data_IF_529412166674
#
_entry.id   IF_529412166674
#
_cell.length_a   1.000
_cell.length_b   1.000
_cell.length_c   1.000
_cell.angle_alpha   90.00
_cell.angle_beta   90.00
_cell.angle_gamma   90.00
#
_symmetry.space_group_name_H-M   'P 1'
#
loop_
_entity.id
_entity.type
_entity.pdbx_description
1 polymer ?
#
# COMPACT_ATOMS: atom_id res chain seq x y z
N UNK A 1 3.88 30.85 -99.19
CA UNK A 1 4.17 32.34 -98.88
C UNK A 1 2.34 32.30 -99.62
N UNK A 2 1.70 33.66 -98.77
CA UNK A 2 0.83 33.75 -99.57
C UNK A 2 0.96 34.79 -100.83
N UNK A 3 0.22 34.46 -101.85
CA UNK A 3 0.35 34.42 -103.12
C UNK A 3 -0.63 35.84 -103.83
N UNK A 4 0.07 36.36 -104.23
CA UNK A 4 -0.80 37.63 -104.88
C UNK A 4 -2.26 36.96 -105.74
N UNK A 5 -3.04 37.72 -106.10
CA UNK A 5 -4.62 37.38 -106.76
C UNK A 5 -4.45 36.47 -108.11
N UNK A 6 -4.96 35.50 -108.41
CA UNK A 6 -4.70 34.65 -109.45
C UNK A 6 -5.23 35.66 -110.48
N UNK A 7 -4.07 35.92 -111.74
CA UNK A 7 -4.69 36.53 -112.57
C UNK A 7 -3.71 38.34 -112.82
N UNK A 8 -2.46 38.28 -111.22
CA UNK A 8 -2.38 39.56 -111.34
C UNK A 8 -0.83 39.74 -111.95
N UNK A 9 -0.54 40.98 -113.00
CA UNK A 9 0.70 41.25 -113.87
C UNK A 9 1.87 41.23 -112.88
N UNK A 10 2.73 40.19 -113.16
CA UNK A 10 3.94 39.97 -112.27
C UNK A 10 5.18 40.49 -113.31
N UNK A 11 6.41 41.18 -112.54
CA UNK A 11 7.55 41.99 -113.35
C UNK A 11 8.28 40.29 -112.87
N UNK A 12 9.20 39.52 -114.27
CA UNK A 12 9.84 38.94 -114.20
C UNK A 12 11.24 39.11 -114.86
N UNK A 13 12.09 38.69 -113.78
CA UNK A 13 13.62 39.00 -114.56
C UNK A 13 13.83 37.47 -114.67
N UNK A 14 15.36 37.54 -115.39
CA UNK A 14 16.29 36.37 -115.56
C UNK A 14 17.54 36.48 -114.68
N UNK A 15 17.82 35.39 -114.20
CA UNK A 15 18.97 35.39 -113.40
C UNK A 15 20.05 35.39 -114.23
N UNK A 16 21.30 34.92 -114.06
CA UNK A 16 22.71 34.64 -114.61
C UNK A 16 22.48 33.46 -115.12
N UNK A 17 21.79 32.83 -114.78
CA UNK A 17 21.82 31.38 -115.01
C UNK A 17 20.62 30.84 -116.06
N UNK A 18 20.08 31.71 -116.49
CA UNK A 18 18.56 32.31 -117.20
C UNK A 18 17.27 31.84 -116.72
N UNK A 19 17.44 31.68 -115.69
CA UNK A 19 16.05 30.94 -114.69
C UNK A 19 15.14 32.09 -114.62
N UNK A 20 13.97 32.27 -115.08
CA UNK A 20 13.16 33.36 -114.85
C UNK A 20 12.45 33.57 -113.69
N UNK A 21 12.62 34.49 -112.63
CA UNK A 21 12.43 34.54 -110.95
C UNK A 21 11.14 36.08 -111.02
N UNK A 22 10.25 36.05 -110.37
CA UNK A 22 8.96 36.78 -110.40
C UNK A 22 9.48 37.48 -108.81
N UNK A 23 8.95 39.03 -109.10
CA UNK A 23 9.75 39.92 -108.14
C UNK A 23 8.14 39.79 -107.31
N UNK A 24 8.02 40.11 -106.19
CA UNK A 24 6.68 39.91 -105.29
C UNK A 24 5.93 41.30 -104.92
N UNK A 25 4.97 41.24 -105.07
CA UNK A 25 3.84 42.81 -104.79
C UNK A 25 3.71 42.85 -103.40
N UNK A 26 3.52 43.79 -103.36
CA UNK A 26 2.76 44.28 -102.08
C UNK A 26 1.12 43.37 -101.95
N UNK A 27 0.87 42.46 -102.74
CA UNK A 27 0.08 41.66 -102.12
C UNK A 27 0.34 40.28 -102.23
N UNK A 28 1.40 39.77 -101.87
CA UNK A 28 2.20 38.98 -101.53
C UNK A 28 2.49 38.76 -100.38
N UNK A 29 2.81 37.95 -99.50
CA UNK A 29 3.53 38.06 -98.42
C UNK A 29 3.58 36.24 -97.34
N UNK A 30 3.16 36.14 -95.98
CA UNK A 30 3.34 35.39 -95.39
C UNK A 30 2.38 34.66 -94.53
N UNK A 31 2.65 33.31 -94.22
CA UNK A 31 1.51 32.84 -93.76
C UNK A 31 2.32 32.30 -91.92
N UNK A 32 1.36 32.27 -91.41
CA UNK A 32 1.53 32.30 -89.84
C UNK A 32 1.04 31.26 -88.96
N UNK A 33 1.06 29.87 -88.73
CA UNK A 33 0.44 29.26 -88.09
C UNK A 33 0.67 29.52 -86.49
N UNK A 34 -0.47 28.57 -85.16
CA UNK A 34 -0.39 28.55 -84.31
C UNK A 34 -1.03 27.36 -84.14
N UNK A 35 -1.31 27.20 -82.43
CA UNK A 35 -1.39 25.92 -81.81
C UNK A 35 -3.32 25.48 -81.82
N UNK A 36 -3.85 26.49 -81.99
CA UNK A 36 -5.27 25.99 -82.80
C UNK A 36 -5.13 25.65 -83.85
N UNK A 37 -5.32 24.24 -84.41
CA UNK A 37 -5.19 23.40 -85.25
C UNK A 37 -5.97 24.56 -86.58
N UNK A 38 -5.69 24.17 -88.03
CA UNK A 38 -5.98 24.55 -89.18
C UNK A 38 -6.67 26.22 -89.31
N UNK A 39 -6.18 26.91 -88.22
CA UNK A 39 -6.25 28.76 -88.21
C UNK A 39 -4.71 28.83 -88.96
N UNK A 40 -4.99 30.17 -89.58
CA UNK A 40 -3.81 30.32 -90.41
C UNK A 40 -3.82 32.17 -90.61
N UNK A 41 -2.86 32.93 -90.09
CA UNK A 41 -3.13 33.90 -90.39
C UNK A 41 -2.01 34.63 -91.39
N UNK A 42 -3.01 35.27 -92.38
CA UNK A 42 -2.65 35.62 -93.72
C UNK A 42 -1.60 37.34 -93.26
N UNK A 43 -0.37 37.33 -93.65
CA UNK A 43 0.04 38.95 -93.40
C UNK A 43 0.63 39.29 -94.96
N UNK A 44 0.02 40.46 -96.06
CA UNK A 44 0.90 41.21 -96.68
C UNK A 44 2.06 41.94 -96.62
N UNK A 45 2.90 41.66 -97.67
CA UNK A 45 3.98 42.73 -97.42
C UNK A 45 4.02 43.68 -96.97
N UNK A 46 4.41 44.54 -96.20
CA UNK A 46 4.13 45.59 -95.39
C UNK A 46 3.09 45.94 -94.36
N UNK A 47 2.30 44.83 -93.62
CA UNK A 47 1.22 44.67 -92.89
C UNK A 47 2.17 44.63 -91.26
N UNK A 48 1.52 44.67 -90.49
CA UNK A 48 2.22 44.33 -89.10
C UNK A 48 1.19 43.18 -88.65
N UNK A 49 2.36 42.27 -88.03
CA UNK A 49 1.90 41.09 -87.42
C UNK A 49 2.24 41.44 -86.00
N UNK A 50 1.48 41.71 -84.97
CA UNK A 50 1.32 41.55 -83.44
C UNK A 50 1.67 40.07 -83.12
N UNK A 51 2.74 39.70 -81.99
CA UNK A 51 2.76 38.52 -81.27
C UNK A 51 2.72 39.01 -79.59
N UNK A 52 1.17 39.15 -79.10
CA UNK A 52 0.84 38.84 -77.94
C UNK A 52 0.77 37.86 -76.66
N UNK A 53 1.58 38.19 -75.93
CA UNK A 53 1.68 37.42 -74.46
C UNK A 53 0.46 37.30 -74.08
N UNK A 54 -0.53 36.33 -73.25
CA UNK A 54 -1.57 35.55 -72.70
C UNK A 54 -2.29 37.02 -71.45
N UNK A 55 -2.99 37.36 -71.40
CA UNK A 55 -4.46 36.99 -72.09
C UNK A 55 -5.35 37.66 -73.41
N UNK A 56 -6.17 37.26 -73.52
CA UNK A 56 -7.00 37.96 -74.58
C UNK A 56 -8.12 39.29 -73.96
N UNK A 57 -8.01 39.20 -72.62
CA UNK A 57 -8.61 40.43 -72.51
C UNK A 57 -7.49 41.62 -71.13
N UNK A 58 -7.66 42.88 -71.31
CA UNK A 58 -6.85 43.52 -70.49
C UNK A 58 -6.97 44.02 -68.71
N UNK A 59 -7.69 42.66 -68.18
CA UNK A 59 -7.87 42.51 -66.88
C UNK A 59 -6.90 41.79 -66.10
N UNK A 60 -6.89 40.73 -66.68
CA UNK A 60 -6.20 39.26 -66.54
C UNK A 60 -4.48 40.10 -66.20
N UNK A 61 -4.01 39.02 -65.21
CA UNK A 61 -2.47 39.02 -65.06
C UNK A 61 -2.14 38.27 -66.02
N UNK A 62 -0.86 38.97 -66.53
CA UNK A 62 -0.03 38.47 -67.85
C UNK A 62 1.12 37.28 -67.93
N UNK A 63 0.58 36.13 -67.42
CA UNK A 63 1.31 35.15 -67.46
C UNK A 63 2.93 35.18 -68.46
N UNK A 64 2.50 35.24 -69.51
CA UNK A 64 3.62 35.22 -70.61
C UNK A 64 3.71 36.54 -70.95
N UNK A 65 5.06 37.00 -71.38
CA UNK A 65 5.28 38.60 -71.32
C UNK A 65 6.37 38.24 -72.65
N UNK A 66 5.47 39.13 -74.18
CA UNK A 66 6.54 39.44 -74.89
C UNK A 66 6.75 40.39 -75.30
N UNK A 67 8.26 40.83 -75.54
CA UNK A 67 9.15 41.95 -75.71
C UNK A 67 9.61 41.93 -77.36
N UNK A 68 9.72 43.13 -77.92
CA UNK A 68 10.24 43.40 -79.31
C UNK A 68 11.49 44.08 -78.76
N UNK A 69 13.08 43.34 -79.40
CA UNK A 69 14.23 44.19 -78.83
C UNK A 69 14.61 45.00 -79.81
N UNK A 70 15.63 46.06 -79.83
CA UNK A 70 16.01 46.76 -80.98
C UNK A 70 16.86 45.64 -82.04
N UNK A 71 17.60 44.82 -81.54
CA UNK A 71 17.77 43.97 -82.81
C UNK A 71 17.11 43.42 -83.59
N UNK A 72 15.92 43.25 -83.66
CA UNK A 72 14.47 42.90 -84.25
C UNK A 72 14.13 41.25 -83.74
N UNK A 73 14.87 41.25 -82.51
CA UNK A 73 13.85 39.75 -81.89
C UNK A 73 12.64 40.24 -81.21
N UNK A 74 11.91 39.05 -81.13
CA UNK A 74 10.74 38.97 -80.01
C UNK A 74 11.27 37.94 -78.65
N UNK A 75 11.37 38.45 -77.66
CA UNK A 75 11.80 37.75 -76.25
C UNK A 75 10.26 37.20 -75.83
N UNK A 76 10.21 35.95 -75.21
CA UNK A 76 8.89 35.31 -74.79
C UNK A 76 9.27 34.92 -73.60
N UNK A 77 8.90 35.28 -72.34
CA UNK A 77 9.35 35.37 -71.25
C UNK A 77 7.84 34.66 -70.42
N UNK A 78 7.88 33.87 -69.22
CA UNK A 78 7.22 33.66 -68.03
C UNK A 78 7.18 35.35 -67.02
N UNK A 79 5.84 35.16 -66.39
CA UNK A 79 5.94 36.57 -65.56
C UNK A 79 6.04 35.83 -64.59
N UNK A 80 7.34 36.63 -63.31
CA UNK A 80 8.14 36.20 -62.12
C UNK A 80 6.70 35.41 -61.42
N UNK A 81 6.07 36.17 -61.21
CA UNK A 81 4.49 35.61 -60.75
C UNK A 81 3.39 35.43 -61.59
N UNK A 82 3.23 34.05 -61.19
CA UNK A 82 1.77 33.53 -62.06
C UNK A 82 0.73 33.76 -61.49
N UNK A 83 -0.60 34.11 -61.82
CA UNK A 83 -1.37 33.66 -61.45
C UNK A 83 -2.47 33.07 -62.55
N UNK A 84 -2.92 32.12 -62.39
CA UNK A 84 -3.58 30.76 -62.91
C UNK A 84 -4.93 31.78 -63.17
N UNK A 85 -5.67 32.00 -62.68
CA UNK A 85 -7.06 32.74 -61.95
C UNK A 85 -7.27 31.41 -61.16
N UNK A 86 -8.91 31.51 -60.88
CA UNK A 86 -9.73 30.65 -59.97
C UNK A 86 -10.14 29.25 -60.37
N UNK A 87 -10.04 29.00 -61.65
CA UNK A 87 -9.69 27.66 -62.33
C UNK A 87 -8.22 26.72 -62.93
N UNK A 88 -7.22 27.99 -62.84
CA UNK A 88 -5.78 27.32 -62.95
C UNK A 88 -5.43 26.47 -62.08
N UNK A 89 -4.66 25.95 -62.61
CA UNK A 89 -3.92 24.43 -61.70
C UNK A 89 -2.28 24.10 -62.37
N UNK A 90 -1.58 23.66 -61.69
CA UNK A 90 -0.59 23.31 -62.40
C UNK A 90 -0.50 21.80 -61.65
N UNK A 91 0.08 20.49 -62.41
CA UNK A 91 -0.34 19.72 -62.23
C UNK A 91 1.32 18.43 -62.27
N UNK A 92 2.09 17.53 -61.56
CA UNK A 92 3.15 17.42 -61.36
C UNK A 92 2.98 16.32 -61.08
N UNK A 93 2.96 14.91 -62.11
CA UNK A 93 2.35 13.87 -62.00
C UNK A 93 1.69 13.73 -61.13
N UNK A 94 1.19 12.81 -59.78
CA UNK A 94 0.44 13.01 -58.41
C UNK A 94 -0.02 13.72 -58.22
N UNK A 95 0.91 14.95 -57.78
CA UNK A 95 0.39 16.33 -57.47
C UNK A 95 -0.26 17.61 -58.18
N UNK A 96 -1.40 18.04 -57.81
CA UNK A 96 -2.00 18.96 -58.17
C UNK A 96 -1.96 20.21 -56.95
N UNK A 97 -1.40 21.31 -57.61
CA UNK A 97 -1.53 22.96 -56.79
C UNK A 97 -2.24 23.32 -57.66
N UNK A 98 -3.68 24.24 -57.02
CA UNK A 98 -4.73 24.86 -57.56
C UNK A 98 -5.55 25.62 -56.05
N UNK A 99 -6.16 26.32 -56.49
CA UNK A 99 -6.96 27.21 -55.65
C UNK A 99 -7.24 26.29 -54.27
N UNK A 100 -7.54 25.15 -54.36
CA UNK A 100 -8.33 24.39 -53.05
C UNK A 100 -6.62 23.72 -52.27
N UNK A 101 -5.48 24.01 -52.76
CA UNK A 101 -4.23 24.37 -52.06
C UNK A 101 -3.88 22.97 -52.43
N UNK A 102 -2.90 22.34 -51.92
CA UNK A 102 -1.79 21.14 -52.92
C UNK A 102 -2.46 19.46 -52.33
N UNK A 103 -2.50 18.80 -53.67
CA UNK A 103 -3.37 17.75 -53.30
C UNK A 103 -2.17 16.50 -54.09
N UNK A 104 -2.13 15.50 -53.37
CA UNK A 104 -0.92 14.45 -53.87
C UNK A 104 -1.99 13.06 -53.80
N UNK A 105 -2.16 12.25 -55.10
CA UNK A 105 -3.35 11.67 -55.22
C UNK A 105 -4.71 11.96 -54.39
N UNK A 106 -5.09 10.74 -53.76
CA UNK A 106 -6.53 11.15 -53.63
C UNK A 106 -6.89 10.77 -51.93
N UNK A 107 -5.17 10.56 -51.60
CA UNK A 107 -4.97 10.03 -49.70
C UNK A 107 -4.58 11.55 -49.35
N UNK A 108 -3.68 12.47 -50.06
CA UNK A 108 -3.41 13.80 -49.10
C UNK A 108 -3.63 14.82 -49.50
N UNK A 109 -4.08 15.53 -48.71
CA UNK A 109 -4.18 17.16 -48.90
C UNK A 109 -3.84 18.39 -48.08
N UNK A 110 -3.41 19.21 -48.63
CA UNK A 110 -2.81 20.29 -47.97
C UNK A 110 -3.92 21.38 -48.21
N UNK A 111 -4.92 21.92 -47.76
CA UNK A 111 -5.92 22.93 -47.45
C UNK A 111 -6.09 23.83 -46.70
N UNK A 112 -6.68 25.07 -46.90
CA UNK A 112 -7.37 25.80 -45.42
C UNK A 112 -7.51 25.35 -44.39
N UNK A 113 -8.01 23.81 -44.12
CA UNK A 113 -8.28 23.34 -42.85
C UNK A 113 -6.50 22.44 -42.18
N UNK A 114 -5.47 22.80 -43.16
CA UNK A 114 -4.45 21.90 -42.72
C UNK A 114 -4.18 20.93 -43.82
N UNK A 115 -2.82 20.02 -42.92
CA UNK A 115 -2.87 18.42 -43.61
C UNK A 115 -3.81 17.30 -42.85
N UNK A 116 -3.90 17.16 -44.33
CA UNK A 116 -4.97 15.77 -44.32
C UNK A 116 -4.50 13.92 -44.83
N UNK A 117 -4.52 12.78 -44.21
CA UNK A 117 -4.35 11.88 -44.77
C UNK A 117 -5.30 10.98 -44.57
N UNK A 118 -6.07 10.89 -45.57
CA UNK A 118 -7.12 9.93 -46.01
C UNK A 118 -6.47 8.18 -45.17
N UNK A 119 -7.65 7.97 -43.73
CA UNK A 119 -7.83 7.51 -43.02
C UNK A 119 -6.76 7.08 -42.18
N UNK A 120 -5.83 8.19 -41.85
CA UNK A 120 -4.60 8.33 -41.40
C UNK A 120 -4.18 9.82 -40.64
N UNK A 121 -3.12 9.80 -40.24
CA UNK A 121 -2.96 11.37 -39.17
C UNK A 121 -3.33 12.69 -39.77
N UNK A 122 -3.71 13.46 -39.38
CA UNK A 122 -3.91 14.66 -39.76
C UNK A 122 -3.18 15.95 -38.75
N UNK A 123 -3.36 16.95 -39.46
CA UNK A 123 -2.44 18.60 -38.91
C UNK A 123 -3.32 19.71 -39.35
N UNK A 124 -4.21 19.91 -38.86
CA UNK A 124 -5.30 21.18 -38.46
C UNK A 124 -5.38 22.50 -37.22
N UNK A 125 -6.19 23.51 -37.56
CA UNK A 125 -5.89 24.26 -36.83
C UNK A 125 -6.65 24.01 -35.45
N UNK A 126 -7.32 22.76 -35.59
CA UNK A 126 -7.54 22.41 -33.77
C UNK A 126 -6.71 21.25 -33.29
N UNK A 127 -5.43 21.36 -33.93
CA UNK A 127 -4.11 20.33 -33.26
C UNK A 127 -3.93 19.07 -34.18
N UNK A 128 -3.22 17.72 -33.43
CA UNK A 128 -2.96 17.31 -34.26
C UNK A 128 -3.78 15.79 -34.39
N UNK A 129 -4.01 15.14 -34.97
CA UNK A 129 -4.83 13.52 -34.75
C UNK A 129 -3.76 12.51 -35.30
N UNK A 130 -3.23 11.58 -34.46
CA UNK A 130 -2.35 10.78 -35.00
C UNK A 130 -3.02 9.57 -35.58
N UNK A 131 -4.48 9.43 -35.92
CA UNK A 131 -5.22 8.05 -36.72
C UNK A 131 -4.94 7.41 -36.45
N UNK A 132 -4.95 6.80 -34.99
CA UNK A 132 -5.00 5.83 -34.27
C UNK A 132 -3.43 4.96 -34.50
N UNK A 133 -2.83 5.65 -34.80
CA UNK A 133 -1.37 5.33 -35.07
C UNK A 133 -0.31 5.44 -33.23
N UNK A 134 1.05 4.64 -33.37
CA UNK A 134 1.49 4.85 -32.43
C UNK A 134 2.44 6.21 -33.08
N UNK A 135 2.79 7.14 -32.06
CA UNK A 135 3.79 8.24 -32.82
C UNK A 135 5.11 7.89 -32.27
N UNK A 136 6.51 7.49 -32.71
CA UNK A 136 7.23 7.03 -32.82
C UNK A 136 8.43 8.33 -32.85
N UNK A 137 9.91 7.71 -31.75
CA UNK A 137 10.74 8.67 -31.61
C UNK A 137 10.27 10.01 -31.04
N UNK A 138 9.24 9.70 -30.24
CA UNK A 138 9.40 10.98 -29.30
C UNK A 138 10.23 11.12 -27.84
N UNK A 139 10.88 11.62 -27.98
CA UNK A 139 12.32 11.85 -27.26
C UNK A 139 11.49 12.67 -25.52
N UNK A 140 12.29 12.27 -24.70
CA UNK A 140 11.60 12.61 -22.95
C UNK A 140 11.08 13.88 -22.63
N UNK A 141 9.96 13.98 -22.47
CA UNK A 141 9.46 15.30 -22.04
C UNK A 141 10.18 15.98 -21.34
N UNK A 142 10.86 17.18 -21.19
CA UNK A 142 11.48 18.06 -19.74
C UNK A 142 10.62 19.08 -19.53
N UNK A 143 9.92 19.82 -20.58
CA UNK A 143 8.65 20.86 -20.07
C UNK A 143 7.85 20.51 -19.38
N UNK A 144 6.30 20.76 -18.76
CA UNK A 144 5.32 20.66 -18.38
C UNK A 144 4.46 20.95 -19.53
N UNK A 145 4.64 20.79 -21.02
CA UNK A 145 3.39 20.64 -21.80
C UNK A 145 4.36 19.69 -23.26
N UNK A 146 5.44 19.18 -23.25
CA UNK A 146 6.22 17.71 -23.54
C UNK A 146 5.78 16.67 -23.48
N UNK A 147 5.70 15.94 -24.64
CA UNK A 147 4.59 15.04 -24.90
C UNK A 147 5.55 14.00 -23.98
N UNK A 148 4.61 12.48 -22.63
CA UNK A 148 5.79 11.90 -22.37
C UNK A 148 5.50 10.37 -23.20
N UNK A 149 6.99 10.16 -23.01
CA UNK A 149 6.91 8.29 -23.83
C UNK A 149 6.84 7.19 -22.85
N UNK A 150 6.86 6.36 -23.49
CA UNK A 150 6.73 4.85 -22.87
C UNK A 150 7.74 4.71 -21.68
N UNK A 151 8.69 5.23 -21.87
CA UNK A 151 9.73 4.92 -21.04
C UNK A 151 9.78 5.99 -19.75
N UNK A 152 9.60 7.09 -19.93
CA UNK A 152 9.28 8.02 -18.64
C UNK A 152 8.16 6.93 -18.00
N UNK A 153 6.96 6.66 -18.61
CA UNK A 153 6.06 5.82 -17.67
C UNK A 153 6.43 4.84 -17.33
N UNK A 154 7.12 3.75 -17.72
CA UNK A 154 7.68 2.80 -17.23
C UNK A 154 9.00 3.04 -16.09
N UNK A 155 9.29 4.00 -16.10
CA UNK A 155 10.74 4.30 -15.37
C UNK A 155 9.62 4.75 -14.09
N UNK A 156 8.45 5.40 -14.12
CA UNK A 156 7.31 5.78 -12.78
C UNK A 156 7.41 5.09 -12.34
N UNK A 157 6.91 3.83 -13.10
CA UNK A 157 6.03 2.45 -12.62
C UNK A 157 7.46 1.86 -11.69
N UNK A 158 8.21 1.99 -11.94
CA UNK A 158 9.33 0.99 -11.66
C UNK A 158 9.83 2.09 -10.57
N UNK A 159 10.17 3.03 -9.88
CA UNK A 159 10.40 4.04 -8.98
C UNK A 159 9.50 3.80 -8.24
N UNK A 160 8.01 4.16 -8.48
CA UNK A 160 7.12 3.41 -7.41
C UNK A 160 7.19 2.13 -6.66
N UNK A 161 7.07 1.52 -7.84
CA UNK A 161 7.07 -0.08 -7.03
C UNK A 161 8.71 -0.30 -6.31
N UNK A 162 9.69 0.26 -6.74
CA UNK A 162 10.82 -0.19 -5.71
C UNK A 162 11.30 0.74 -4.62
N UNK A 163 10.58 1.84 -4.58
CA UNK A 163 10.13 3.09 -3.73
C UNK A 163 9.32 2.10 -2.18
N UNK A 164 8.25 1.31 -2.48
CA UNK A 164 7.76 0.69 -1.68
C UNK A 164 6.98 1.65 -0.64
N UNK A 165 6.50 0.92 0.78
CA UNK A 165 6.23 1.51 1.90
C UNK A 165 7.32 0.89 3.09
N UNK A 166 8.07 1.74 4.07
CA UNK A 166 8.59 1.47 4.91
C UNK A 166 7.54 1.58 5.96
N UNK A 167 7.61 0.46 7.20
CA UNK A 167 7.26 0.49 8.82
C UNK A 167 8.23 0.49 9.18
N UNK A 168 8.64 1.51 10.23
CA UNK A 168 9.51 1.52 11.18
C UNK A 168 8.70 0.86 12.37
N UNK A 169 9.52 -0.21 13.52
CA UNK A 169 9.00 -0.01 14.68
C UNK A 169 9.57 0.47 15.63
N UNK A 170 9.52 0.12 17.32
CA UNK A 170 10.02 0.43 17.97
C UNK A 170 12.08 0.14 18.12
N UNK A 171 12.24 -0.55 17.33
CA UNK A 171 13.49 -0.88 16.79
C UNK A 171 12.92 -1.55 15.59
N UNK A 172 14.06 -1.20 14.36
CA UNK A 172 14.62 -0.98 13.19
C UNK A 172 13.02 -0.70 12.16
N UNK A 173 13.26 -1.13 11.11
CA UNK A 173 12.52 -0.78 10.02
C UNK A 173 11.95 -2.26 8.94
N UNK A 174 11.35 -2.14 8.37
CA UNK A 174 11.22 -3.12 7.44
C UNK A 174 10.44 -2.56 5.96
N UNK A 175 10.81 -2.54 5.05
CA UNK A 175 10.50 -2.29 3.65
C UNK A 175 9.81 -2.93 3.02
N UNK A 176 8.43 -2.99 2.12
CA UNK A 176 8.14 -3.56 1.44
C UNK A 176 7.65 -3.28 0.26
N UNK A 177 7.87 -3.53 -1.36
CA UNK A 177 7.64 -3.23 -2.57
C UNK A 177 5.96 -2.94 -2.48
N UNK A 178 5.60 -1.98 -3.39
CA UNK A 178 4.01 -2.51 -3.82
C UNK A 178 3.57 -3.70 -4.52
N UNK A 179 2.82 -4.53 -3.95
CA UNK A 179 2.61 -5.65 -4.19
C UNK A 179 3.01 -6.92 -3.18
N UNK A 180 4.01 -6.41 -2.23
CA UNK A 180 4.29 -7.36 -1.37
C UNK A 180 3.28 -7.61 0.22
N UNK A 181 3.48 -9.04 0.34
CA UNK A 181 2.86 -8.89 1.50
C UNK A 181 2.88 -8.34 2.70
N UNK A 182 2.57 -7.54 3.39
CA UNK A 182 3.04 -7.29 5.11
C UNK A 182 2.08 -8.27 6.08
N UNK A 183 2.96 -8.87 6.77
CA UNK A 183 2.20 -9.73 7.75
C UNK A 183 2.85 -9.67 9.31
N UNK A 184 1.84 -9.26 9.79
CA UNK A 184 1.94 -8.92 11.26
C UNK A 184 0.86 -10.21 12.03
N UNK A 185 2.15 -10.76 13.03
CA UNK A 185 1.55 -12.31 13.28
C UNK A 185 2.23 -12.28 14.76
N UNK A 186 0.47 -12.62 15.31
CA UNK A 186 1.37 -12.97 17.05
C UNK A 186 1.35 -14.92 16.92
N UNK A 187 1.71 -15.37 18.30
CA UNK A 187 2.32 -16.73 18.06
C UNK A 187 1.24 -17.47 18.71
N UNK A 188 0.15 -17.42 18.83
CA UNK A 188 -1.49 -17.96 18.88
C UNK A 188 -1.34 -19.08 17.92
N UNK A 189 -1.99 -20.49 17.88
CA UNK A 189 -2.01 -21.09 16.59
C UNK A 189 -3.70 -20.46 15.90
N UNK A 190 -3.68 -21.42 15.06
CA UNK A 190 -4.86 -20.98 13.75
C UNK A 190 -6.11 -21.58 14.63
N UNK A 191 -6.64 -20.78 14.46
CA UNK A 191 -8.66 -21.66 15.14
C UNK A 191 -8.61 -21.69 16.72
N UNK A 192 -7.60 -21.38 17.08
CA UNK A 192 -7.86 -21.06 19.29
C UNK A 192 -8.68 -19.91 19.54
N UNK A 193 -9.21 -19.85 20.12
CA UNK A 193 -10.40 -18.62 20.29
C UNK A 193 -9.33 -17.15 20.71
N UNK A 194 -9.33 -16.25 19.66
CA UNK A 194 -9.08 -15.11 19.89
C UNK A 194 -9.67 -13.90 19.97
N UNK A 195 -9.16 -13.30 21.14
CA UNK A 195 -10.21 -12.10 21.15
C UNK A 195 -9.21 -10.76 20.98
N UNK A 196 -9.97 -9.43 19.78
CA UNK A 196 -9.33 -8.16 19.56
C UNK A 196 -9.74 -7.19 20.86
N UNK A 197 -10.68 -7.61 22.21
CA UNK A 197 -10.85 -6.79 23.00
C UNK A 197 -9.77 -5.74 23.60
N UNK A 198 -8.90 -6.53 23.76
CA UNK A 198 -7.95 -5.62 24.81
C UNK A 198 -6.97 -5.20 23.50
N UNK A 199 -6.97 -5.35 22.52
CA UNK A 199 -6.03 -4.76 21.57
C UNK A 199 -6.27 -3.84 20.69
N UNK A 200 -6.15 -2.23 20.65
CA UNK A 200 -6.39 -1.01 20.22
C UNK A 200 -4.77 -0.69 19.18
N UNK A 201 -5.05 -0.02 18.17
CA UNK A 201 -4.37 0.49 17.22
C UNK A 201 -5.01 2.13 16.86
N UNK A 202 -3.65 2.92 17.57
CA UNK A 202 -4.02 4.30 17.74
C UNK A 202 -2.87 4.85 17.01
N UNK A 203 -3.79 6.44 16.10
CA UNK A 203 -2.84 7.25 15.56
C UNK A 203 -2.01 7.93 17.13
N UNK A 204 -0.50 7.79 16.77
CA UNK A 204 0.24 8.74 17.81
C UNK A 204 1.51 9.17 17.37
N UNK A 205 1.68 11.05 16.50
CA UNK A 205 2.44 11.64 16.27
C UNK A 205 2.49 10.96 14.68
N UNK A 206 1.77 10.51 14.12
CA UNK A 206 2.09 9.83 12.70
C UNK A 206 2.33 8.54 12.89
N UNK A 207 2.38 7.67 13.99
CA UNK A 207 2.82 6.23 13.73
C UNK A 207 1.53 5.51 14.64
N UNK A 208 1.03 4.10 13.62
CA UNK A 208 0.38 3.10 14.41
C UNK A 208 0.72 2.60 15.32
N UNK A 209 0.78 3.01 16.54
CA UNK A 209 0.58 2.03 17.64
C UNK A 209 -0.23 0.95 18.37
N UNK A 210 0.47 -0.36 18.50
CA UNK A 210 -0.46 -0.75 19.03
C UNK A 210 -0.27 -0.82 20.50
N UNK A 211 -1.70 -0.55 21.38
CA UNK A 211 -1.65 -0.92 22.59
C UNK A 211 -2.69 -1.91 23.33
N UNK A 212 -2.56 -2.44 24.51
CA UNK A 212 -3.35 -3.03 25.33
C UNK A 212 -3.85 -2.48 26.51
N UNK A 213 -5.04 -3.09 26.57
CA UNK A 213 -6.00 -2.33 27.36
C UNK A 213 -5.61 -2.48 29.18
N UNK A 214 -5.71 -1.17 29.76
CA UNK A 214 -4.86 -1.16 30.74
C UNK A 214 -5.99 -2.57 32.42
N UNK A 215 -7.07 -2.89 31.95
CA UNK A 215 -8.22 -3.59 32.82
C UNK A 215 -8.18 -4.57 31.39
N UNK A 216 -7.26 -5.74 31.51
CA UNK A 216 -8.07 -6.77 30.86
C UNK A 216 -9.19 -7.60 30.77
N UNK A 217 -10.21 -7.58 29.66
CA UNK A 217 -12.15 -8.04 29.51
C UNK A 217 -12.04 -9.16 29.36
N UNK A 218 -12.77 -10.45 28.83
CA UNK A 218 -13.29 -11.31 27.80
C UNK A 218 -11.90 -12.10 28.09
N UNK A 219 -11.30 -12.21 29.11
CA UNK A 219 -9.99 -13.66 29.25
C UNK A 219 -10.94 -14.44 30.04
N UNK A 220 -10.75 -15.79 29.18
CA UNK A 220 -11.04 -17.18 30.03
C UNK A 220 -10.01 -17.63 31.11
N UNK A 221 -9.34 -17.45 30.56
CA UNK A 221 -8.20 -17.83 32.25
C UNK A 221 -6.79 -17.52 32.19
N UNK A 222 -6.32 -17.56 32.73
CA UNK A 222 -4.58 -16.43 33.35
C UNK A 222 -3.68 -17.84 33.62
N UNK A 223 -3.04 -18.59 32.46
CA UNK A 223 -2.12 -19.79 32.50
C UNK A 223 -0.48 -18.26 32.71
N UNK A 224 0.15 -18.75 33.93
CA UNK A 224 1.49 -18.48 34.23
C UNK A 224 2.35 -18.98 34.37
N UNK A 225 3.67 -19.43 34.20
CA UNK A 225 4.33 -20.69 33.81
C UNK A 225 4.21 -21.70 32.61
N UNK A 226 4.36 -22.65 32.85
CA UNK A 226 4.49 -23.84 31.73
C UNK A 226 4.74 -25.15 32.43
N UNK A 227 3.00 -25.69 32.50
CA UNK A 227 3.38 -27.09 32.85
C UNK A 227 4.55 -27.90 31.95
N UNK A 228 5.10 -28.65 33.27
CA UNK A 228 6.18 -29.57 32.86
C UNK A 228 5.87 -30.77 31.59
N UNK A 229 6.46 -31.22 30.67
CA UNK A 229 5.37 -32.08 29.65
C UNK A 229 7.11 -33.77 30.06
N UNK A 230 6.77 -34.96 29.65
CA UNK A 230 7.18 -35.78 29.80
C UNK A 230 8.77 -35.90 29.84
N UNK A 231 9.40 -36.17 30.34
CA UNK A 231 10.98 -35.50 30.26
C UNK A 231 11.56 -34.23 30.32
N UNK A 232 10.88 -33.29 30.08
CA UNK A 232 10.80 -31.58 30.81
C UNK A 232 10.26 -31.00 31.49
N UNK A 233 11.07 -30.43 32.71
CA UNK A 233 10.69 -29.40 33.39
C UNK A 233 9.99 -28.54 33.61
N UNK A 234 8.36 -27.88 34.12
CA UNK A 234 7.81 -26.73 34.14
C UNK A 234 8.75 -26.07 34.03
N UNK A 235 7.74 -24.42 33.83
CA UNK A 235 8.52 -23.82 34.16
C UNK A 235 7.75 -22.86 34.80
N UNK A 236 8.04 -22.17 36.55
CA UNK A 236 7.02 -21.82 37.64
C UNK A 236 6.27 -20.67 36.98
N UNK A 237 5.18 -20.42 37.05
CA UNK A 237 4.56 -19.09 37.29
C UNK A 237 4.31 -18.39 38.54
N UNK A 238 4.71 -16.88 38.59
CA UNK A 238 4.32 -16.28 40.01
C UNK A 238 2.70 -15.23 39.18
N UNK A 239 1.93 -14.93 40.30
CA UNK A 239 1.19 -13.81 40.40
C UNK A 239 1.46 -13.31 41.43
N UNK A 240 1.68 -12.22 40.79
CA UNK A 240 1.81 -10.84 41.80
C UNK A 240 0.52 -9.32 42.38
N UNK A 241 0.04 -9.10 42.92
CA UNK A 241 -0.76 -8.03 43.00
C UNK A 241 -0.21 -7.12 44.27
N UNK A 242 -0.04 -5.88 43.73
CA UNK A 242 0.39 -5.03 44.42
C UNK A 242 -0.44 -3.71 45.32
N UNK A 243 -0.56 -3.53 46.54
CA UNK A 243 -1.70 -2.41 47.01
C UNK A 243 -0.73 -1.27 47.18
N UNK A 244 -1.46 -0.18 47.27
CA UNK A 244 -0.53 1.45 47.16
C UNK A 244 0.61 1.11 47.90
N UNK A 245 -0.30 1.27 49.20
CA UNK A 245 0.94 1.14 50.68
C UNK A 245 1.84 0.03 50.49
N UNK A 246 2.15 -0.97 49.79
CA UNK A 246 3.51 -1.88 49.59
C UNK A 246 3.15 -3.27 50.18
N UNK A 247 1.75 -3.25 50.50
CA UNK A 247 0.97 -4.49 50.58
C UNK A 247 0.83 -5.62 49.31
N UNK A 248 1.11 -6.87 49.35
CA UNK A 248 1.26 -7.90 48.46
C UNK A 248 0.91 -8.77 48.28
N UNK A 249 -0.30 -9.32 47.33
CA UNK A 249 0.05 -10.90 47.76
C UNK A 249 0.49 -11.30 46.44
N UNK A 250 1.39 -13.16 46.26
CA UNK A 250 2.21 -13.32 45.41
C UNK A 250 1.69 -14.97 45.77
N UNK A 251 1.10 -15.16 44.35
CA UNK A 251 1.08 -16.53 44.05
C UNK A 251 2.10 -17.48 43.53
N UNK A 252 2.54 -18.35 44.31
CA UNK A 252 4.23 -19.22 43.77
C UNK A 252 3.85 -20.44 43.12
N UNK A 253 4.04 -20.51 41.66
CA UNK A 253 4.02 -22.02 41.12
C UNK A 253 4.80 -23.08 42.03
N UNK A 254 5.88 -22.05 42.46
CA UNK A 254 7.40 -23.25 42.51
C UNK A 254 6.95 -24.09 43.53
N UNK A 255 6.36 -23.54 44.85
CA UNK A 255 5.85 -24.41 45.98
C UNK A 255 4.71 -24.36 46.11
N UNK A 256 3.81 -23.80 45.32
CA UNK A 256 2.27 -23.55 45.96
C UNK A 256 1.57 -22.80 46.55
N UNK A 257 3.02 -22.16 47.22
CA UNK A 257 2.76 -21.29 48.59
C UNK A 257 2.06 -19.73 47.75
N UNK A 258 1.34 -19.21 49.28
CA UNK A 258 0.87 -17.77 48.92
C UNK A 258 1.17 -16.98 50.26
N UNK A 259 2.64 -16.32 49.40
CA UNK A 259 3.03 -15.03 50.03
C UNK A 259 2.36 -13.88 50.15
N UNK A 260 2.07 -13.92 51.29
CA UNK A 260 1.05 -12.16 51.87
C UNK A 260 2.00 -10.71 52.52
N UNK A 261 2.32 -10.04 52.16
CA UNK A 261 2.81 -8.95 52.64
C UNK A 261 2.00 -7.87 53.17
N UNK A 262 1.91 -7.34 54.33
CA UNK A 262 1.00 -6.34 54.94
C UNK A 262 1.31 -5.38 54.84
N UNK A 263 1.08 -3.82 55.08
CA UNK A 263 1.02 -2.28 54.36
C UNK A 263 3.22 -2.37 54.93
N UNK A 264 3.61 -1.32 54.72
CA UNK A 264 4.45 -0.80 55.25
C UNK A 264 4.35 -0.03 56.18
N UNK A 265 5.17 -0.25 57.27
CA UNK A 265 5.25 0.26 58.78
C UNK A 265 5.53 1.74 58.33
N UNK A 266 5.35 2.52 59.80
CA UNK A 266 6.20 3.73 60.22
C UNK A 266 7.58 3.24 59.61
N UNK A 267 8.38 4.83 58.99
CA UNK A 267 9.45 5.10 58.38
C UNK A 267 10.83 4.26 59.33
N UNK A 268 11.32 3.17 58.53
CA UNK A 268 12.30 2.91 59.14
C UNK A 268 11.65 0.92 59.85
N UNK A 269 10.52 0.30 59.95
CA UNK A 269 9.88 -0.98 59.77
C UNK A 269 9.62 -1.56 58.83
N UNK A 270 10.03 -2.46 58.41
CA UNK A 270 9.63 -3.99 57.48
C UNK A 270 7.88 -4.09 57.91
N UNK A 271 7.39 -4.08 56.53
CA UNK A 271 6.16 -4.82 56.39
C UNK A 271 6.27 -6.35 57.24
N UNK A 272 4.81 -6.50 57.83
CA UNK A 272 4.76 -7.67 58.09
C UNK A 272 4.40 -9.11 57.44
N UNK A 273 5.21 -9.99 56.77
CA UNK A 273 5.32 -11.02 56.16
C UNK A 273 4.72 -12.39 56.32
N UNK A 274 4.00 -13.11 55.71
CA UNK A 274 3.57 -14.83 55.70
C UNK A 274 3.57 -15.46 54.44
N UNK A 275 4.64 -16.42 54.39
CA UNK A 275 4.38 -17.22 54.06
C UNK A 275 3.11 -18.58 53.98
N UNK A 276 1.85 -18.39 53.17
CA UNK A 276 1.22 -19.86 53.67
C UNK A 276 1.39 -20.74 52.57
N UNK A 277 1.34 -22.25 52.82
CA UNK A 277 1.93 -23.03 52.22
C UNK A 277 0.53 -24.69 52.60
N UNK A 278 0.91 -25.45 51.80
CA UNK A 278 0.68 -26.74 52.19
C UNK A 278 1.47 -28.00 52.36
N UNK A 279 1.57 -28.81 53.17
CA UNK A 279 2.29 -29.91 53.39
C UNK A 279 1.13 -31.20 54.27
N UNK A 280 1.79 -32.42 53.84
CA UNK A 280 1.21 -33.70 55.18
C UNK A 280 1.33 -33.13 56.13
N UNK A 281 0.31 -33.12 56.54
CA UNK A 281 0.19 -33.24 58.48
C UNK A 281 0.75 -33.96 59.62
N UNK A 282 1.29 -33.67 60.60
CA UNK A 282 1.46 -34.83 61.44
C UNK A 282 -0.03 -35.68 61.70
N UNK A 283 -0.60 -36.67 62.36
CA UNK A 283 -1.91 -37.71 62.15
C UNK A 283 -2.19 -35.76 64.17
N UNK A 284 -3.69 -36.17 63.39
CA UNK A 284 -4.64 -35.27 64.94
C UNK A 284 -4.49 -36.68 65.89
N UNK A 285 -5.76 -36.44 66.62
CA UNK A 285 -5.85 -37.40 68.30
C UNK A 285 -6.17 -38.53 67.16
N UNK A 286 -6.94 -38.72 65.76
CA UNK A 286 -7.14 -40.26 65.65
C UNK A 286 -6.25 -41.38 64.94
N UNK A 287 -4.68 -40.57 65.30
CA UNK A 287 -3.52 -41.59 64.76
C UNK A 287 -3.71 -41.52 63.28
N UNK A 288 -3.74 -40.80 62.19
CA UNK A 288 -4.42 -40.94 61.06
C UNK A 288 -3.40 -40.22 60.17
N UNK A 289 -2.34 -40.88 59.58
CA UNK A 289 -1.38 -39.98 58.56
C UNK A 289 -2.22 -39.74 57.41
N UNK A 290 -2.13 -38.43 56.28
CA UNK A 290 -2.51 -38.11 55.62
C UNK A 290 -3.63 -36.86 55.50
N UNK A 291 -3.57 -36.38 56.17
CA UNK A 291 -4.17 -34.86 56.63
C UNK A 291 -3.80 -33.76 55.53
N UNK A 292 -4.03 -32.93 54.87
CA UNK A 292 -2.69 -31.51 53.86
C UNK A 292 -3.25 -30.77 54.96
N UNK A 293 -2.35 -29.82 55.63
CA UNK A 293 -2.26 -29.27 56.68
C UNK A 293 -1.97 -27.56 56.02
N UNK A 294 -2.57 -26.34 56.40
CA UNK A 294 -1.95 -25.35 56.33
C UNK A 294 -0.83 -25.23 57.02
N UNK A 295 0.23 -24.67 56.58
CA UNK A 295 1.54 -24.79 57.22
C UNK A 295 1.71 -23.19 56.87
N UNK A 296 1.89 -22.16 57.85
CA UNK A 296 3.70 -20.94 57.52
C UNK A 296 4.62 -21.08 58.31
N UNK A 297 5.65 -20.38 57.93
CA UNK A 297 7.07 -19.61 58.68
C UNK A 297 6.67 -18.19 59.42
N UNK A 298 6.98 -18.88 60.82
CA UNK A 298 6.90 -17.43 61.58
C UNK A 298 8.69 -16.57 60.83
N UNK A 299 8.29 -15.33 61.91
CA UNK A 299 9.71 -14.50 61.73
C UNK A 299 10.86 -14.94 62.25
N UNK A 300 10.84 -16.03 62.83
CA UNK A 300 12.10 -16.59 62.79
C UNK A 300 12.79 -18.02 61.90
N UNK A 301 11.25 -18.03 60.64
CA UNK A 301 11.66 -19.10 59.80
C UNK A 301 11.46 -20.39 60.42
N UNK A 302 10.68 -20.55 61.56
CA UNK A 302 10.22 -22.18 62.09
C UNK A 302 8.96 -22.37 61.39
N UNK A 303 8.99 -23.35 60.67
CA UNK A 303 7.27 -23.90 60.26
C UNK A 303 5.99 -24.13 61.66
N UNK A 304 5.13 -23.46 61.16
CA UNK A 304 3.76 -23.62 62.18
C UNK A 304 2.73 -24.23 61.34
N UNK A 305 2.01 -25.28 61.56
CA UNK A 305 0.71 -26.12 61.15
C UNK A 305 -0.28 -25.07 61.87
N UNK A 306 -1.21 -24.81 60.99
CA UNK A 306 -2.72 -24.52 61.70
C UNK A 306 -3.91 -25.63 62.14
N UNK A 307 -4.05 -25.68 63.10
CA UNK A 307 -4.59 -26.82 63.72
C UNK A 307 -6.19 -26.73 63.03
N UNK A 308 -6.19 -27.90 63.16
CA UNK A 308 -7.78 -28.83 62.54
C UNK A 308 -8.62 -28.70 63.77
N UNK A 309 -9.66 -29.18 62.94
CA UNK A 309 -10.41 -29.64 64.46
C UNK A 309 -10.38 -30.93 65.08
N UNK A 310 -9.72 -31.64 64.02
CA UNK A 310 -9.39 -33.18 64.45
C UNK A 310 -7.82 -33.19 65.52
N UNK A 311 -7.24 -32.08 65.91
CA UNK A 311 -5.99 -31.97 66.74
C UNK A 311 -6.30 -32.24 68.07
N UNK A 312 -7.00 -31.54 67.99
CA UNK A 312 -8.14 -31.81 70.16
C UNK A 312 -6.72 -31.46 71.10
N UNK A 313 -6.95 -32.13 71.86
CA UNK A 313 -6.04 -32.35 73.09
C UNK A 313 -6.20 -33.65 74.35
N UNK A 314 -5.16 -33.90 74.82
CA UNK A 314 -5.59 -34.86 75.33
C UNK A 314 -4.63 -34.92 77.29
N UNK A 315 -6.25 -35.38 77.37
CA UNK A 315 -6.34 -35.49 79.39
C UNK A 315 -5.68 -36.90 80.02
N UNK A 316 -4.64 -36.76 80.66
CA UNK A 316 -4.14 -37.26 81.61
C UNK A 316 -4.76 -37.85 82.65
N UNK A 317 -4.93 -38.53 83.56
CA UNK A 317 -5.25 -38.77 85.10
C UNK A 317 -4.96 -39.70 86.10
N UNK A 318 -4.74 -39.81 87.12
CA UNK A 318 -3.99 -40.98 88.12
C UNK A 318 -4.45 -42.47 87.62
N UNK A 319 -5.32 -42.78 86.99
CA UNK A 319 -5.56 -44.14 86.49
C UNK A 319 -4.44 -44.60 85.50
N UNK A 320 -3.63 -44.97 85.89
CA UNK A 320 -2.46 -45.38 84.93
C UNK A 320 -3.10 -45.87 82.99
N UNK A 321 -2.61 -44.95 82.39
CA UNK A 321 -2.34 -45.71 80.71
C UNK A 321 -3.50 -45.01 79.73
N UNK A 322 -4.54 -44.23 80.94
CA UNK A 322 -5.86 -43.64 80.36
C UNK A 322 -5.75 -42.35 80.23
N UNK A 323 -6.12 -42.08 78.93
CA UNK A 323 -6.11 -40.83 78.37
C UNK A 323 -7.74 -40.58 77.57
N UNK A 324 -8.22 -39.00 78.33
CA UNK A 324 -9.12 -38.55 77.54
C UNK A 324 -8.88 -37.69 76.43
N UNK A 325 -9.17 -37.71 74.93
CA UNK A 325 -9.10 -37.15 73.76
C UNK A 325 -10.06 -36.56 73.67
N UNK A 326 -10.11 -35.07 73.81
CA UNK A 326 -11.35 -34.29 72.77
C UNK A 326 -10.43 -33.44 71.95
N UNK A 327 -10.71 -33.65 70.71
CA UNK A 327 -10.97 -32.82 69.52
C UNK A 327 -11.46 -31.04 69.61
N UNK A 328 -10.66 -30.17 69.35
CA UNK A 328 -10.89 -28.89 69.28
C UNK A 328 -12.68 -28.87 69.22
N UNK A 329 -12.70 -27.97 69.49
CA UNK A 329 -14.72 -28.01 69.74
C UNK A 329 -15.65 -28.68 70.30
N UNK A 330 -15.22 -29.30 71.03
CA UNK A 330 -15.84 -30.59 72.21
C UNK A 330 -15.72 -29.92 73.73
N UNK A 331 -16.50 -30.65 74.09
CA UNK A 331 -16.57 -30.26 75.99
C UNK A 331 -15.95 -31.58 76.40
N UNK A 332 -15.07 -30.87 77.80
CA UNK A 332 -14.33 -32.10 78.07
C UNK A 332 -15.51 -31.76 79.85
N UNK A 333 -16.29 -32.34 80.18
CA UNK A 333 -16.48 -32.76 81.91
C UNK A 333 -15.43 -33.38 82.46
N UNK A 334 -15.60 -32.35 83.73
CA UNK A 334 -14.88 -32.87 85.21
C UNK A 334 -15.52 -32.63 86.23
N UNK A 335 -15.83 -33.64 86.33
CA UNK A 335 -16.80 -33.75 87.85
C UNK A 335 -15.88 -33.82 88.82
N UNK A 336 -16.05 -33.13 90.18
CA UNK A 336 -15.68 -33.50 91.59
C UNK A 336 -16.74 -34.13 92.22
N UNK A 337 -16.35 -35.02 93.20
CA UNK A 337 -17.20 -36.05 94.53
C UNK A 337 -15.91 -36.31 95.34
N UNK A 338 -16.83 -37.45 95.93
CA UNK A 338 -16.27 -37.68 96.98
C UNK A 338 -16.39 -39.71 96.67
N UNK A 339 -16.89 -39.90 95.72
CA UNK A 339 -17.41 -41.12 95.44
C UNK A 339 -16.61 -42.49 95.42
N UNK A 340 -15.49 -42.36 95.44
CA UNK A 340 -14.41 -43.56 95.15
C UNK A 340 -13.11 -43.26 95.75
N UNK A 341 -12.88 -43.40 97.09
CA UNK A 341 -12.15 -42.36 98.25
C UNK A 341 -11.22 -43.90 98.47
N UNK A 342 -10.00 -43.31 97.96
CA UNK A 342 -8.62 -44.07 97.87
C UNK A 342 -7.59 -43.71 99.28
N UNK A 343 -6.74 -44.42 99.41
CA UNK A 343 -5.86 -44.07 100.54
C UNK A 343 -4.28 -44.28 100.25
N UNK A 344 -4.31 -43.53 99.34
CA UNK A 344 -2.81 -43.69 98.36
C UNK A 344 -2.60 -42.33 97.99
N UNK A 345 -3.60 -41.21 97.78
CA UNK A 345 -3.24 -39.62 97.36
C UNK A 345 -4.53 -38.96 98.14
N UNK A 346 -4.22 -37.91 98.70
CA UNK A 346 -5.39 -36.60 98.54
C UNK A 346 -6.26 -36.32 97.76
N UNK A 347 -6.01 -36.24 96.41
CA UNK A 347 -6.40 -35.61 95.78
C UNK A 347 -6.05 -36.92 94.41
N UNK A 348 -7.34 -37.48 94.28
CA UNK A 348 -7.26 -38.62 92.58
C UNK A 348 -8.10 -38.12 91.51
N UNK A 349 -7.31 -38.01 90.55
CA UNK A 349 -8.06 -37.89 89.42
C UNK A 349 -8.14 -39.25 88.76
N UNK A 350 -9.25 -39.59 88.02
CA UNK A 350 -10.27 -40.62 86.97
C UNK A 350 -10.19 -40.44 86.05
N UNK A 351 -9.95 -40.63 84.81
CA UNK A 351 -10.48 -40.80 83.28
C UNK A 351 -11.88 -41.70 82.96
N UNK A 352 -12.85 -41.73 83.36
CA UNK A 352 -13.73 -42.35 83.10
C UNK A 352 -14.22 -43.07 81.37
N UNK A 353 -14.84 -44.07 81.06
CA UNK A 353 -15.06 -44.60 80.07
C UNK A 353 -15.86 -43.77 78.86
N UNK A 354 -16.84 -42.93 79.67
CA UNK A 354 -17.38 -41.75 79.22
C UNK A 354 -16.82 -40.61 78.35
N UNK A 355 -15.52 -40.70 78.82
CA UNK A 355 -14.89 -39.46 78.24
C UNK A 355 -14.72 -38.18 79.39
N UNK A 356 -15.36 -38.22 80.77
CA UNK A 356 -15.20 -37.10 81.94
C UNK A 356 -13.90 -37.42 82.37
N UNK A 357 -13.44 -36.62 83.24
CA UNK A 357 -12.55 -36.72 84.24
C UNK A 357 -13.27 -36.26 85.30
N UNK A 358 -13.09 -37.48 86.45
CA UNK A 358 -13.46 -37.41 87.68
C UNK A 358 -12.30 -37.03 88.66
N UNK A 359 -12.58 -36.13 89.69
CA UNK A 359 -11.95 -35.29 90.66
C UNK A 359 -12.33 -35.60 92.23
N UNK A 360 -11.80 -36.84 92.77
CA UNK A 360 -12.25 -37.42 93.98
C UNK A 360 -11.47 -37.11 95.09
N UNK A 361 -11.72 -36.60 96.50
CA UNK A 361 -10.93 -36.37 97.42
C UNK A 361 -11.19 -37.98 98.61
N UNK A 362 -9.93 -37.85 98.94
CA UNK A 362 -9.69 -38.74 100.21
C UNK A 362 -10.42 -38.59 101.20
N UNK A 363 -11.13 -39.06 101.77
CA UNK A 363 -11.65 -39.85 102.96
C UNK A 363 -10.70 -38.92 104.34
N UNK A 364 -9.94 -39.04 104.69
CA UNK A 364 -9.21 -38.87 105.94
C UNK A 364 -7.66 -38.09 104.53
N UNK A 365 -7.43 -37.03 105.47
CA UNK A 365 -5.78 -36.40 104.42
C UNK A 365 -4.92 -36.88 105.32
N UNK A 366 -3.59 -36.99 104.45
CA UNK A 366 -2.41 -36.50 104.65
C UNK A 366 -1.53 -35.74 104.41
N UNK A 367 -1.86 -35.08 105.51
CA UNK A 367 -1.06 -33.62 105.63
C UNK A 367 0.36 -33.66 105.91
N UNK A 368 0.95 -34.54 106.02
CA UNK A 368 2.36 -34.81 105.93
C UNK A 368 3.48 -34.28 105.77
#
# INVERSE_FOLDING_TARGET
>A
GLNGKDGEVRIVYKDKDGNEKEVASLDDGLLFGADNDGVVVERKLNQKLDILGGANNATDAKNIVTTANADGSIQIDLAKDLDLGTTGSVKTGNTTVNNDGVKVGDNVTLGDTGLTIKDGPSITANGVDAGGKTITNVADGVNGKDAVNKDQLDALGTNLTNTGLTFAGNSGEVSKKLGDKVTIKGGLADNVDASDENLRVDVENGNLVVKMAKNLSGLGDIQVGEAGKDGKDGVDGKIGVNGKDGSSVVINGEDGSIGLTGPKGEAGKDAPTLNIAVKDGAPGLNGKDGEVRIVYKDKDGNEKEVASLDDGLLFGADNDGVVVERKLNQKLDILGGANNATDAKNIVTTANADGSIQIDLAKDLDLG
#
